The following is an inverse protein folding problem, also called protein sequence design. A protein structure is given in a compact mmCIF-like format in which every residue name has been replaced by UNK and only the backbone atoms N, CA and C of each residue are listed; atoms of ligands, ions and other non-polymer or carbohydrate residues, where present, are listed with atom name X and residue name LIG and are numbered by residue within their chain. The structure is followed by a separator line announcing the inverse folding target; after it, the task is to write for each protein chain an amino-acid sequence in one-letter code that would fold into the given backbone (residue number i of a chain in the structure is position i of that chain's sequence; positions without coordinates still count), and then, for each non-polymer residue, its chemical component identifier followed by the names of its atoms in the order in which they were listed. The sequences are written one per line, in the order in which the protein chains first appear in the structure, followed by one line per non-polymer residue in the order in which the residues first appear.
data_IF_905574876232
#
_entry.id   IF_905574876232
#
_cell.length_a   1.000
_cell.length_b   1.000
_cell.length_c   1.000
_cell.angle_alpha   90.00
_cell.angle_beta   90.00
_cell.angle_gamma   90.00
#
_symmetry.space_group_name_H-M   'P 1'
#
loop_
_entity.id
_entity.type
_entity.pdbx_description
1 polymer ?
#
# COMPACT_ATOMS: atom_id res chain seq x y z
N UNK A 1 32.71 -11.83 17.75
CA UNK A 1 32.42 -11.44 18.96
C UNK A 1 31.63 -9.54 19.24
N UNK A 2 32.49 -9.12 18.10
CA UNK A 2 32.49 -7.50 17.69
C UNK A 2 30.87 -7.27 17.46
N UNK A 3 30.85 -8.14 16.38
CA UNK A 3 29.08 -7.33 15.54
C UNK A 3 28.06 -7.55 16.89
N UNK A 4 27.84 -8.81 17.41
CA UNK A 4 27.06 -8.98 18.57
C UNK A 4 26.89 -8.37 19.59
N UNK A 5 27.61 -7.24 19.80
CA UNK A 5 27.65 -6.08 20.77
C UNK A 5 26.72 -4.87 20.34
N UNK A 6 26.79 -4.20 18.88
CA UNK A 6 26.40 -3.73 18.01
C UNK A 6 25.07 -3.63 18.59
N UNK A 7 24.32 -4.83 18.16
CA UNK A 7 22.81 -5.41 17.97
C UNK A 7 22.47 -5.24 19.23
N UNK A 8 23.05 -5.29 20.18
CA UNK A 8 22.49 -5.02 21.74
C UNK A 8 22.26 -3.84 22.61
N UNK A 9 23.13 -3.09 22.25
CA UNK A 9 23.27 -1.31 22.20
C UNK A 9 22.10 -0.92 21.63
N UNK A 10 21.37 -1.35 20.40
CA UNK A 10 20.40 -0.54 19.49
C UNK A 10 19.23 -0.85 20.54
N UNK A 11 18.92 -2.52 20.94
CA UNK A 11 17.89 -2.65 21.71
C UNK A 11 17.38 -2.16 23.21
N UNK A 12 18.18 -1.50 24.07
CA UNK A 12 18.35 -1.41 25.08
C UNK A 12 18.01 0.82 25.15
N UNK A 13 17.50 1.76 24.13
CA UNK A 13 16.84 2.82 24.30
C UNK A 13 15.63 2.33 23.94
N UNK A 14 14.95 2.56 24.82
CA UNK A 14 13.04 2.46 24.67
C UNK A 14 12.92 4.01 24.56
N UNK A 15 12.24 4.23 23.31
CA UNK A 15 11.57 5.33 23.31
C UNK A 15 9.96 5.70 23.83
N UNK A 16 10.30 6.65 25.05
CA UNK A 16 9.30 7.31 25.58
C UNK A 16 9.11 8.52 24.84
N UNK A 17 7.83 8.16 23.86
CA UNK A 17 7.57 9.04 23.08
C UNK A 17 6.22 9.34 23.29
N UNK A 18 6.16 11.04 23.51
CA UNK A 18 4.87 11.54 23.82
C UNK A 18 4.14 12.02 22.74
N UNK A 19 2.58 11.86 22.58
CA UNK A 19 1.77 12.05 21.45
C UNK A 19 0.58 13.27 21.46
N UNK A 20 1.00 14.68 20.31
CA UNK A 20 -0.36 15.71 20.48
C UNK A 20 -1.14 14.46 19.27
N UNK A 21 -2.82 14.71 19.67
CA UNK A 21 -3.87 14.07 18.89
C UNK A 21 -4.73 15.17 17.59
N UNK A 22 -4.28 15.45 16.12
CA UNK A 22 -5.55 15.95 16.44
C UNK A 22 -6.48 15.07 15.38
N UNK A 23 -7.82 15.49 15.23
CA UNK A 23 -8.98 14.45 14.98
C UNK A 23 -9.61 15.64 13.63
N UNK A 24 -9.37 15.15 12.48
CA UNK A 24 -9.99 15.49 11.40
C UNK A 24 -11.24 14.24 11.21
N UNK A 25 -12.26 14.64 10.80
CA UNK A 25 -13.57 13.61 10.60
C UNK A 25 -13.85 12.76 10.14
N UNK A 26 -13.90 11.65 10.02
CA UNK A 26 -15.36 10.40 9.16
C UNK A 26 -14.70 9.75 8.08
N UNK A 27 -13.39 9.61 7.55
CA UNK A 27 -13.16 8.52 6.98
C UNK A 27 -12.67 6.83 7.29
N UNK A 28 -13.08 6.21 6.91
CA UNK A 28 -12.05 4.74 7.09
C UNK A 28 -11.09 4.71 5.74
N UNK A 29 -9.80 4.29 6.25
CA UNK A 29 -8.98 4.11 5.27
C UNK A 29 -8.74 2.37 5.87
N UNK A 30 -8.30 1.35 4.78
CA UNK A 30 -8.70 0.75 4.78
C UNK A 30 -7.08 0.16 4.01
N UNK A 31 -6.20 -1.17 4.49
CA UNK A 31 -5.18 -1.48 3.83
C UNK A 31 -5.17 -3.19 3.41
N UNK A 32 -5.09 -3.80 2.23
CA UNK A 32 -5.17 -5.48 2.16
C UNK A 32 -3.91 -6.05 1.72
N UNK A 33 -3.77 -7.22 2.13
CA UNK A 33 -2.56 -8.17 1.45
C UNK A 33 -1.49 -8.46 2.81
N UNK A 34 -1.76 -9.90 2.45
CA UNK A 34 -0.76 -10.65 4.32
C UNK A 34 0.13 -9.97 5.62
N UNK A 35 -0.15 -11.24 5.98
CA UNK A 35 -0.41 -11.34 7.43
C UNK A 35 0.44 -10.18 7.76
N UNK A 36 0.39 -9.85 9.11
CA UNK A 36 0.72 -9.51 10.65
C UNK A 36 0.89 -7.64 10.15
N UNK A 37 0.41 -7.02 10.64
CA UNK A 37 0.10 -5.23 10.59
C UNK A 37 0.21 -4.94 12.58
N UNK A 38 0.99 -4.68 12.90
CA UNK A 38 1.30 -3.62 13.94
C UNK A 38 1.23 -2.13 13.39
N UNK A 39 0.38 -1.01 14.04
CA UNK A 39 0.57 -0.39 16.16
C UNK A 39 -0.76 0.58 16.34
N UNK A 40 -0.78 0.37 17.35
CA UNK A 40 -1.06 1.54 17.89
C UNK A 40 -0.60 1.69 19.16
N UNK A 41 0.35 2.61 19.97
CA UNK A 41 0.63 2.81 20.74
C UNK A 41 0.57 2.49 22.33
N UNK A 42 -1.29 2.29 22.36
CA UNK A 42 -1.73 2.62 23.58
C UNK A 42 -2.79 1.42 23.40
N UNK A 43 -3.32 1.10 22.39
CA UNK A 43 -4.28 -0.07 22.02
C UNK A 43 -4.16 -1.68 21.92
N UNK A 44 -4.91 -2.64 22.05
CA UNK A 44 -4.77 -3.42 21.25
C UNK A 44 -4.21 -4.20 20.19
N UNK A 45 -3.29 -4.74 19.62
CA UNK A 45 -2.41 -4.73 18.41
C UNK A 45 -2.60 -6.51 17.48
N UNK A 46 -3.05 -5.81 16.80
CA UNK A 46 -3.18 -7.49 15.95
C UNK A 46 -1.57 -7.67 15.72
N UNK A 47 -0.78 -9.09 16.08
CA UNK A 47 0.84 -9.11 15.32
C UNK A 47 0.85 -10.52 15.19
N UNK A 48 0.27 -11.47 14.85
CA UNK A 48 -0.24 -12.65 14.23
C UNK A 48 -1.02 -12.98 13.35
N UNK A 49 -0.98 -13.81 12.89
CA UNK A 49 -2.22 -14.11 12.25
C UNK A 49 -2.16 -15.95 11.67
N UNK A 50 -2.66 -16.65 12.36
CA UNK A 50 -2.73 -17.87 11.57
C UNK A 50 -4.44 -18.87 11.30
N UNK A 51 -4.47 -19.90 9.70
CA UNK A 51 -5.45 -20.28 9.52
C UNK A 51 -5.56 -21.36 9.75
N UNK A 52 -6.51 -22.30 10.89
CA UNK A 52 -5.93 -23.30 10.85
C UNK A 52 -7.13 -24.10 11.93
N UNK A 53 -7.57 -25.47 12.08
CA UNK A 53 -7.94 -26.15 12.85
C UNK A 53 -9.74 -25.79 12.91
N UNK A 54 -10.14 -25.36 11.25
CA UNK A 54 -11.76 -24.43 10.73
C UNK A 54 -11.26 -22.91 11.98
N UNK A 55 -10.51 -22.36 12.14
CA UNK A 55 -10.50 -21.06 13.00
C UNK A 55 -9.39 -19.89 12.29
N UNK A 56 -9.72 -18.68 12.47
CA UNK A 56 -8.69 -18.02 12.03
C UNK A 56 -8.64 -17.13 13.76
N UNK A 57 -7.08 -17.59 14.06
CA UNK A 57 -6.48 -17.14 15.06
C UNK A 57 -5.87 -16.46 14.91
N UNK A 58 -6.21 -14.79 15.70
CA UNK A 58 -5.48 -13.82 15.73
C UNK A 58 -4.47 -13.42 17.01
N UNK A 59 -3.52 -12.93 16.66
CA UNK A 59 -2.29 -13.24 18.02
C UNK A 59 -2.77 -11.19 18.61
N UNK A 60 -2.43 -10.98 19.75
CA UNK A 60 -3.13 -9.74 19.70
C UNK A 60 -2.08 -9.10 21.05
N UNK A 61 -1.40 -8.18 21.22
CA UNK A 61 -0.39 -7.51 21.95
C UNK A 61 -1.06 -6.06 22.69
N UNK A 62 -0.72 -5.53 23.60
CA UNK A 62 -1.06 -4.45 24.34
C UNK A 62 -2.91 -4.34 25.35
N UNK A 63 -3.29 -5.44 25.32
CA UNK A 63 -4.44 -5.49 26.90
C UNK A 63 -5.64 -5.14 25.62
N UNK A 64 -6.27 -7.07 25.47
CA UNK A 64 -7.20 -7.51 25.14
C UNK A 64 -8.50 -7.02 26.05
N UNK A 65 -8.99 -5.69 25.39
CA UNK A 65 -10.52 -5.85 26.58
C UNK A 65 -11.06 -6.35 26.24
N UNK A 66 -11.73 -7.55 27.29
CA UNK A 66 -12.04 -8.62 27.33
C UNK A 66 -13.55 -9.35 26.33
N UNK A 67 -13.78 -8.22 25.74
CA UNK A 67 -15.15 -8.44 25.20
C UNK A 67 -14.48 -7.92 23.85
N UNK A 68 -14.77 -8.59 22.76
CA UNK A 68 -14.63 -8.56 21.04
C UNK A 68 -15.85 -9.19 20.75
N UNK A 69 -16.73 -8.28 20.43
CA UNK A 69 -18.09 -9.21 19.72
C UNK A 69 -17.33 -9.47 18.36
N UNK A 70 -18.04 -10.42 17.86
CA UNK A 70 -18.16 -10.71 16.72
C UNK A 70 -19.64 -10.98 15.52
N UNK A 71 -19.53 -10.09 15.12
CA UNK A 71 -20.62 -10.20 13.96
C UNK A 71 -20.16 -10.77 12.67
N UNK A 72 -20.68 -11.95 12.19
CA UNK A 72 -20.54 -12.57 10.62
C UNK A 72 -21.63 -12.08 10.15
N UNK A 73 -21.64 -12.43 8.62
CA UNK A 73 -23.02 -12.45 7.93
C UNK A 73 -24.01 -13.46 8.39
N UNK A 74 -23.54 -14.46 9.13
CA UNK A 74 -24.98 -15.34 10.02
C UNK A 74 -25.04 -14.51 11.07
N UNK A 75 -26.36 -13.60 10.79
CA UNK A 75 -27.27 -13.19 12.43
C UNK A 75 -26.92 -13.24 13.51
N UNK A 76 -26.27 -14.55 14.40
CA UNK A 76 -25.88 -14.72 15.21
C UNK A 76 -24.33 -14.27 15.94
N UNK A 77 -24.69 -12.77 15.76
CA UNK A 77 -23.33 -12.63 16.87
C UNK A 77 -22.87 -12.81 18.32
N UNK A 78 -22.33 -13.67 18.30
CA UNK A 78 -21.70 -14.47 19.28
C UNK A 78 -20.33 -13.78 20.53
N UNK A 79 -20.39 -13.86 21.67
CA UNK A 79 -19.58 -12.90 21.87
C UNK A 79 -18.52 -14.18 21.71
N UNK A 80 -17.32 -13.79 21.39
CA UNK A 80 -15.77 -14.26 20.75
C UNK A 80 -15.28 -14.39 22.38
N UNK A 81 -15.03 -15.51 23.39
CA UNK A 81 -13.99 -14.84 24.69
C UNK A 81 -12.87 -14.86 23.58
N UNK A 82 -12.16 -13.52 24.58
CA UNK A 82 -10.76 -13.33 23.79
C UNK A 82 -10.19 -13.63 24.93
N UNK A 83 -9.25 -13.85 24.21
CA UNK A 83 -7.84 -14.68 25.54
C UNK A 83 -7.07 -13.15 25.34
N UNK A 84 -6.52 -12.87 26.37
CA UNK A 84 -5.23 -11.71 26.43
C UNK A 84 -4.32 -12.37 25.77
N UNK A 85 -3.42 -11.84 24.87
CA UNK A 85 -2.93 -12.35 23.64
C UNK A 85 -3.28 -13.15 22.48
N UNK A 86 -4.92 -13.22 22.32
CA UNK A 86 -5.13 -13.90 20.94
C UNK A 86 -6.67 -13.42 21.04
N UNK A 87 -7.08 -13.84 19.59
CA UNK A 87 -8.99 -14.17 19.69
C UNK A 87 -8.39 -15.16 18.28
N UNK A 88 -9.27 -15.59 18.65
CA UNK A 88 -9.85 -17.10 17.77
C UNK A 88 -11.18 -17.10 16.86
N UNK A 89 -10.94 -16.58 16.27
CA UNK A 89 -12.71 -16.56 14.96
C UNK A 89 -13.18 -18.02 14.55
N UNK A 90 -13.67 -18.41 14.78
CA UNK A 90 -14.30 -20.06 14.27
C UNK A 90 -14.57 -19.67 12.62
N UNK A 91 -14.36 -20.16 12.11
CA UNK A 91 -14.48 -20.18 10.57
C UNK A 91 -15.27 -21.19 9.77
N UNK A 92 -16.84 -20.41 9.92
CA UNK A 92 -18.29 -21.33 8.96
C UNK A 92 -17.64 -21.39 7.31
N UNK A 93 -18.42 -22.61 6.77
CA UNK A 93 -18.49 -22.50 5.30
C UNK A 93 -19.60 -21.75 5.08
N UNK A 94 -19.66 -21.43 4.09
CA UNK A 94 -20.72 -20.08 3.25
C UNK A 94 -20.51 -19.16 3.78
N UNK A 95 -19.29 -18.58 5.44
CA UNK A 95 -19.22 -17.47 5.94
C UNK A 95 -18.31 -16.26 4.72
N UNK A 96 -19.30 -15.18 4.26
CA UNK A 96 -18.12 -14.40 3.73
C UNK A 96 -17.57 -13.16 3.95
N UNK A 97 -18.22 -12.24 5.13
CA UNK A 97 -17.44 -11.76 5.49
C UNK A 97 -17.91 -11.95 7.41
N UNK A 98 -16.70 -11.71 8.02
CA UNK A 98 -16.64 -11.30 9.47
C UNK A 98 -16.15 -10.26 10.10
N UNK A 99 -16.84 -9.67 11.22
CA UNK A 99 -16.33 -8.14 11.74
C UNK A 99 -16.21 -8.47 13.26
N UNK A 100 -15.51 -8.32 14.20
CA UNK A 100 -14.82 -7.90 15.46
C UNK A 100 -14.80 -6.91 15.39
N UNK A 101 -15.25 -6.28 16.90
CA UNK A 101 -15.86 -4.77 17.18
C UNK A 101 -15.34 -5.12 18.78
N UNK A 102 -13.73 -4.14 19.09
CA UNK A 102 -13.55 -3.99 20.08
C UNK A 102 -14.68 -3.53 20.84
N UNK A 103 -14.56 -3.29 22.42
CA UNK A 103 -15.26 -2.70 23.49
C UNK A 103 -14.93 -1.00 23.55
N UNK A 104 -14.14 -0.51 22.53
CA UNK A 104 -13.29 0.49 22.42
C UNK A 104 -14.18 1.06 21.35
N UNK A 105 -15.06 0.52 20.51
CA UNK A 105 -15.56 0.83 18.84
C UNK A 105 -14.65 0.53 18.05
N UNK A 106 -13.61 -0.09 17.58
CA UNK A 106 -12.76 -0.12 16.66
C UNK A 106 -13.56 -1.82 15.73
N UNK A 107 -13.30 -1.19 14.87
CA UNK A 107 -13.84 -2.85 13.62
C UNK A 107 -13.09 -2.87 13.18
N UNK A 108 -12.60 -4.58 12.97
CA UNK A 108 -11.53 -5.07 12.26
C UNK A 108 -12.74 -5.94 11.07
N UNK A 109 -12.70 -5.66 9.88
CA UNK A 109 -13.27 -6.61 8.97
C UNK A 109 -12.65 -7.82 8.06
N UNK A 110 -13.01 -9.04 7.99
CA UNK A 110 -12.16 -9.51 7.35
C UNK A 110 -13.16 -10.17 6.21
N UNK A 111 -12.89 -10.46 5.14
CA UNK A 111 -13.46 -11.18 4.23
C UNK A 111 -13.14 -12.37 3.67
N UNK A 112 -14.06 -13.81 3.69
CA UNK A 112 -13.41 -14.79 3.47
C UNK A 112 -13.84 -14.66 1.59
N UNK A 113 -12.77 -16.10 1.33
CA UNK A 113 -13.83 -16.52 -0.08
C UNK A 113 -14.13 -18.13 -0.05
N UNK A 114 -15.64 -17.89 0.31
CA UNK A 114 -15.73 -19.47 0.37
C UNK A 114 -16.24 -20.21 -0.78
N UNK A 115 -16.33 -21.06 -1.11
CA UNK A 115 -16.80 -22.31 -2.07
C UNK A 115 -17.28 -23.36 -2.11
N UNK A 116 -18.06 -24.22 -2.69
CA UNK A 116 -17.81 -25.75 -2.84
C UNK A 116 -16.43 -26.16 -3.40
N UNK A 117 -15.66 -25.80 -3.77
CA UNK A 117 -14.90 -26.30 -4.65
C UNK A 117 -13.26 -25.81 -3.71
N UNK A 118 -13.32 -24.93 -2.65
CA UNK A 118 -12.00 -24.59 -1.89
C UNK A 118 -12.59 -24.62 -0.14
N UNK A 119 -11.59 -26.18 -0.01
CA UNK A 119 -11.94 -26.94 1.51
C UNK A 119 -11.47 -25.94 2.48
N UNK A 120 -10.95 -24.85 2.21
CA UNK A 120 -10.89 -24.01 3.57
C UNK A 120 -11.13 -22.68 3.18
N UNK A 121 -11.82 -21.90 3.80
CA UNK A 121 -12.06 -20.58 3.79
C UNK A 121 -10.85 -19.69 3.54
N UNK A 122 -10.92 -19.35 2.46
CA UNK A 122 -9.41 -17.98 2.18
C UNK A 122 -9.82 -16.97 2.63
N UNK A 123 -8.78 -16.60 3.43
CA UNK A 123 -9.22 -14.52 4.04
C UNK A 123 -8.66 -13.89 2.63
N UNK A 124 -9.45 -13.74 2.22
CA UNK A 124 -9.37 -12.84 0.81
C UNK A 124 -9.28 -11.03 1.20
N UNK A 125 -9.43 -10.54 2.31
CA UNK A 125 -9.25 -9.48 3.04
C UNK A 125 -9.33 -9.19 4.41
N UNK A 126 -8.64 -8.12 4.68
CA UNK A 126 -8.53 -8.42 6.15
C UNK A 126 -8.73 -6.50 6.51
N UNK A 127 -9.23 -5.83 6.70
CA UNK A 127 -9.15 -4.20 7.27
C UNK A 127 -9.17 -3.89 8.87
N UNK A 128 -7.88 -3.94 9.44
CA UNK A 128 -7.19 -3.15 9.83
C UNK A 128 -7.02 -1.95 9.93
N UNK A 129 -7.70 -0.55 10.66
CA UNK A 129 -7.21 0.85 11.41
C UNK A 129 -5.66 0.31 11.43
N UNK A 130 -4.89 1.42 10.41
CA UNK A 130 -3.76 1.57 10.71
C UNK A 130 -3.15 2.25 11.92
N UNK A 131 -2.31 2.67 13.07
CA UNK A 131 -1.94 3.42 13.47
C UNK A 131 -2.04 4.90 12.43
N UNK A 132 -1.90 5.77 12.81
CA UNK A 132 -1.98 6.87 12.26
C UNK A 132 -0.54 7.16 12.62
N UNK A 133 0.52 6.43 13.20
CA UNK A 133 1.63 6.91 13.87
C UNK A 133 3.17 6.19 13.41
N UNK A 134 2.66 5.24 12.74
CA UNK A 134 3.91 4.61 11.84
C UNK A 134 4.17 4.82 10.50
N UNK A 135 5.03 5.67 10.10
CA UNK A 135 6.07 5.81 9.04
C UNK A 135 5.75 4.65 8.34
N UNK A 136 5.19 4.43 7.20
CA UNK A 136 5.79 3.54 5.87
C UNK A 136 7.13 4.26 5.10
N UNK A 137 7.44 3.32 4.47
CA UNK A 137 8.20 3.91 3.30
C UNK A 137 7.65 3.67 1.82
N UNK A 138 7.84 4.53 0.92
CA UNK A 138 7.19 4.53 -0.52
C UNK A 138 7.48 2.91 -1.05
N UNK A 139 8.72 2.42 -0.82
CA UNK A 139 8.92 0.76 -1.55
C UNK A 139 7.97 -0.08 -0.63
N UNK A 140 7.43 0.29 0.50
CA UNK A 140 6.30 -0.24 1.35
C UNK A 140 4.84 -1.01 0.94
N UNK A 141 5.05 0.31 -0.49
CA UNK A 141 3.62 -0.03 -1.53
C UNK A 141 3.91 -0.46 -2.73
N UNK A 142 5.46 -0.94 -3.19
CA UNK A 142 5.61 -1.12 -4.23
C UNK A 142 6.26 -2.14 -4.66
N UNK A 143 6.04 -2.59 -6.01
CA UNK A 143 6.23 -3.83 -6.54
C UNK A 143 7.35 -3.75 -6.68
N UNK A 144 8.87 -4.08 -5.93
CA UNK A 144 10.10 -3.91 -6.86
C UNK A 144 10.58 -4.73 -7.87
N UNK A 145 11.39 -4.16 -8.77
CA UNK A 145 11.45 -4.93 -10.30
C UNK A 145 12.23 -6.49 -9.87
N UNK A 146 13.46 -6.25 -8.64
CA UNK A 146 14.02 -7.93 -8.25
C UNK A 146 13.43 -8.76 -7.72
N UNK A 147 11.65 -8.49 -7.82
CA UNK A 147 11.04 -9.66 -7.13
C UNK A 147 9.89 -10.19 -8.36
N UNK A 148 9.86 -9.53 -9.65
CA UNK A 148 9.63 -9.51 -11.02
C UNK A 148 10.33 -10.76 -11.62
N UNK A 149 10.14 -11.56 -13.24
CA UNK A 149 10.57 -12.74 -13.66
C UNK A 149 11.51 -11.31 -14.28
N UNK A 150 13.14 -11.71 -14.52
CA UNK A 150 14.05 -10.93 -15.09
C UNK A 150 13.45 -10.59 -16.52
N UNK A 151 12.99 -11.90 -17.19
CA UNK A 151 12.62 -11.76 -18.64
C UNK A 151 11.30 -10.93 -18.74
N UNK A 152 10.23 -10.90 -18.09
CA UNK A 152 9.41 -9.96 -18.33
C UNK A 152 10.29 -8.25 -17.93
N UNK A 153 11.06 -8.39 -17.47
CA UNK A 153 11.56 -6.87 -17.01
C UNK A 153 12.44 -6.81 -17.63
N UNK A 154 13.14 -6.89 -17.87
CA UNK A 154 14.19 -6.99 -19.47
C UNK A 154 12.83 -6.30 -20.82
N UNK A 155 12.04 -7.03 -21.00
CA UNK A 155 11.46 -6.67 -22.11
C UNK A 155 10.18 -5.67 -22.28
N UNK A 156 9.91 -5.32 -20.69
CA UNK A 156 9.36 -4.70 -20.13
C UNK A 156 10.38 -2.93 -20.36
N UNK A 157 11.44 -2.78 -19.87
CA UNK A 157 12.76 -1.94 -20.52
C UNK A 157 13.16 -1.48 -21.78
N UNK A 158 12.48 -2.72 -22.48
CA UNK A 158 12.27 -2.43 -24.06
C UNK A 158 11.26 -2.08 -24.60
N UNK A 159 10.18 -1.91 -23.98
CA UNK A 159 8.52 -1.53 -24.65
C UNK A 159 8.67 0.27 -23.77
N UNK A 160 9.35 0.35 -22.31
CA UNK A 160 9.30 1.95 -22.23
C UNK A 160 10.28 2.91 -22.95
N UNK A 161 11.04 2.28 -23.80
CA UNK A 161 11.66 3.07 -24.86
C UNK A 161 10.54 3.55 -26.39
N UNK A 162 9.90 2.53 -25.97
CA UNK A 162 8.58 2.33 -27.25
C UNK A 162 7.67 3.52 -26.78
N UNK A 163 7.40 3.37 -25.42
CA UNK A 163 6.50 4.44 -24.83
C UNK A 163 7.11 5.69 -24.83
N UNK A 164 8.18 5.84 -25.05
CA UNK A 164 8.79 7.26 -24.83
C UNK A 164 9.23 7.74 -23.99
N UNK A 165 9.52 7.03 -22.93
CA UNK A 165 10.28 6.90 -21.81
C UNK A 165 12.04 7.26 -21.73
N UNK A 166 12.40 8.50 -21.50
CA UNK A 166 14.10 9.12 -22.02
C UNK A 166 14.53 8.63 -20.49
N UNK A 167 16.38 8.53 -20.15
CA UNK A 167 16.83 8.37 -19.78
C UNK A 167 16.99 10.21 -18.98
N UNK A 168 16.46 10.57 -17.69
CA UNK A 168 16.33 11.79 -17.60
C UNK A 168 15.43 12.43 -17.46
N UNK A 169 14.32 11.62 -18.09
CA UNK A 169 12.65 12.35 -17.72
C UNK A 169 12.37 12.14 -16.23
N UNK A 170 11.76 13.10 -15.46
CA UNK A 170 11.43 13.28 -14.29
C UNK A 170 10.26 12.31 -14.19
N UNK A 171 10.07 11.53 -12.86
CA UNK A 171 8.69 10.74 -12.75
C UNK A 171 7.88 11.08 -12.97
N UNK A 172 7.26 12.73 -13.35
CA UNK A 172 6.25 13.00 -13.77
C UNK A 172 6.22 12.81 -15.40
N UNK A 173 7.43 13.08 -15.99
CA UNK A 173 7.26 12.86 -17.16
C UNK A 173 7.23 11.32 -17.84
N UNK A 174 7.90 10.11 -17.12
CA UNK A 174 7.70 8.93 -16.73
C UNK A 174 5.84 8.27 -16.85
N UNK A 175 5.57 8.59 -15.91
CA UNK A 175 4.02 8.05 -16.03
C UNK A 175 2.87 8.54 -16.58
N UNK A 176 3.30 10.18 -17.20
CA UNK A 176 2.55 10.83 -18.26
C UNK A 176 2.86 9.72 -19.71
N UNK A 177 4.37 9.65 -19.74
CA UNK A 177 4.30 8.89 -20.90
C UNK A 177 4.01 7.52 -21.05
N UNK A 178 4.03 6.46 -20.18
CA UNK A 178 3.43 5.55 -19.89
C UNK A 178 1.86 5.36 -19.58
N UNK A 179 1.01 5.82 -18.81
CA UNK A 179 -0.04 6.29 -18.70
C UNK A 179 -0.47 6.58 -20.41
N UNK A 180 -0.40 7.25 -21.36
CA UNK A 180 -0.46 7.61 -22.34
C UNK A 180 -0.79 6.64 -23.54
N UNK A 181 0.64 6.24 -23.57
CA UNK A 181 1.05 4.96 -24.50
C UNK A 181 -0.13 4.01 -24.19
N UNK A 182 0.09 3.28 -22.65
CA UNK A 182 -1.01 2.04 -22.48
C UNK A 182 -2.33 2.08 -22.56
N UNK A 183 -2.70 3.51 -22.16
CA UNK A 183 -3.88 3.45 -22.41
C UNK A 183 -4.31 3.58 -23.94
N UNK A 184 -4.09 4.02 -25.09
CA UNK A 184 -4.22 4.08 -25.85
C UNK A 184 -4.07 1.99 -26.22
N UNK A 185 -3.28 1.69 -26.01
CA UNK A 185 -2.50 -0.01 -26.21
C UNK A 185 -4.06 -0.60 -25.90
N UNK A 186 -4.24 0.23 -24.47
CA UNK A 186 -4.90 -1.38 -23.76
C UNK A 186 -6.86 -0.82 -23.79
N UNK A 187 -6.69 0.41 -24.48
CA UNK A 187 -8.32 0.96 -24.65
C UNK A 187 -9.29 -0.01 -25.35
N UNK A 188 -9.10 -0.48 -26.57
CA UNK A 188 -9.32 -1.91 -27.44
C UNK A 188 -10.20 -3.21 -27.21
N UNK A 189 -9.39 -3.21 -25.96
CA UNK A 189 -9.22 -4.44 -25.15
C UNK A 189 -10.23 -4.31 -23.67
N UNK A 190 -10.68 -3.29 -23.86
CA UNK A 190 -11.99 -2.94 -22.91
C UNK A 190 -13.05 -3.85 -22.62
N UNK A 191 -13.51 -4.96 -21.05
CA UNK A 191 -14.29 -5.29 -20.94
C UNK A 191 -13.65 -6.32 -19.77
N UNK A 192 -14.82 -7.86 -20.12
CA UNK A 192 -14.42 -8.36 -18.95
C UNK A 192 -13.45 -9.27 -18.90
N UNK A 193 -12.29 -9.21 -18.18
CA UNK A 193 -11.25 -10.30 -18.58
C UNK A 193 -11.58 -11.69 -18.14
N UNK A 194 -10.57 -12.60 -18.65
CA UNK A 194 -10.89 -14.07 -18.39
C UNK A 194 -10.43 -14.24 -17.26
N UNK A 195 -10.57 -15.00 -16.18
CA UNK A 195 -10.22 -16.23 -15.09
C UNK A 195 -8.76 -16.02 -15.19
N UNK A 196 -8.41 -16.79 -15.88
CA UNK A 196 -7.01 -16.59 -16.19
C UNK A 196 -5.90 -15.53 -15.91
N UNK A 197 -6.54 -14.21 -16.46
CA UNK A 197 -5.97 -12.88 -16.37
C UNK A 197 -5.37 -12.88 -14.42
N UNK A 198 -6.22 -13.32 -13.73
CA UNK A 198 -5.99 -13.15 -12.23
C UNK A 198 -4.60 -13.74 -11.95
N UNK A 199 -4.26 -14.64 -12.88
CA UNK A 199 -2.89 -15.57 -12.08
C UNK A 199 -1.56 -14.94 -12.96
N UNK A 200 -1.93 -13.96 -14.05
CA UNK A 200 -0.48 -13.18 -14.55
C UNK A 200 0.42 -11.93 -13.64
N UNK A 201 1.15 -11.88 -14.01
CA UNK A 201 1.98 -10.59 -13.72
C UNK A 201 1.44 -9.54 -14.30
N UNK A 202 1.22 -8.23 -14.06
CA UNK A 202 1.05 -7.18 -15.19
C UNK A 202 1.69 -6.94 -16.31
N UNK A 203 2.76 -8.08 -16.38
CA UNK A 203 3.58 -7.76 -18.09
C UNK A 203 2.73 -9.15 -18.47
N UNK A 204 2.64 -10.18 -18.41
CA UNK A 204 1.64 -11.18 -18.93
C UNK A 204 -0.04 -10.68 -19.38
N UNK A 205 -0.58 -9.61 -18.19
CA UNK A 205 -1.75 -8.94 -18.41
C UNK A 205 -1.74 -8.33 -19.64
N UNK A 206 -0.76 -7.83 -19.77
CA UNK A 206 -0.61 -6.80 -20.93
C UNK A 206 -0.37 -7.29 -22.42
N UNK A 207 0.44 -8.45 -21.91
CA UNK A 207 0.40 -9.65 -23.65
C UNK A 207 -0.95 -10.64 -23.58
N UNK A 208 -1.36 -10.72 -22.84
CA UNK A 208 -2.91 -11.60 -23.54
C UNK A 208 -3.88 -10.53 -23.56
N UNK A 209 -3.68 -9.20 -23.80
CA UNK A 209 -4.88 -7.79 -24.19
C UNK A 209 -4.00 -7.78 -25.40
N UNK A 210 -3.36 -7.94 -25.58
CA UNK A 210 -2.62 -7.16 -26.64
C UNK A 210 -2.76 -8.29 -27.90
N UNK A 211 -2.75 -9.66 -27.54
CA UNK A 211 -2.77 -10.81 -28.39
C UNK A 211 -4.41 -10.70 -28.59
N UNK A 212 -5.62 -10.23 -27.89
CA UNK A 212 -6.96 -10.22 -28.24
C UNK A 212 -7.29 -11.53 -27.42
N UNK A 213 -6.76 -12.18 -26.72
CA UNK A 213 -6.97 -13.40 -25.77
C UNK A 213 -7.99 -12.93 -24.57
N UNK A 214 -8.03 -12.08 -23.90
CA UNK A 214 -8.67 -11.73 -22.78
C UNK A 214 -8.72 -10.12 -23.11
N UNK A 215 -10.01 -9.61 -22.64
CA UNK A 215 -10.04 -8.27 -22.18
C UNK A 215 -9.20 -7.73 -20.98
N UNK A 216 -9.69 -6.66 -20.37
CA UNK A 216 -9.07 -6.06 -19.71
C UNK A 216 -10.63 -4.60 -19.36
N UNK A 217 -10.42 -4.86 -17.24
CA UNK A 217 -11.07 -4.08 -16.29
C UNK A 217 -10.41 -2.92 -15.55
N UNK A 218 -10.66 -2.75 -14.42
CA UNK A 218 -9.88 -1.64 -13.76
C UNK A 218 -8.70 -1.73 -13.34
N UNK A 219 -8.88 -3.35 -12.39
CA UNK A 219 -7.97 -3.80 -11.40
C UNK A 219 -6.65 -4.11 -12.67
N UNK A 220 -6.71 -4.91 -13.82
CA UNK A 220 -5.97 -4.93 -14.75
C UNK A 220 -5.13 -3.82 -15.57
N UNK A 221 -5.79 -2.70 -15.74
CA UNK A 221 -5.42 -1.44 -15.83
C UNK A 221 -4.33 -0.91 -15.14
N UNK A 222 -4.66 -1.13 -13.86
CA UNK A 222 -4.02 -0.80 -12.75
C UNK A 222 -2.76 -1.53 -12.41
N UNK A 223 -3.11 -2.98 -12.53
CA UNK A 223 -1.57 -3.81 -12.25
C UNK A 223 -0.50 -3.32 -13.49
N UNK A 224 -1.61 -3.16 -14.83
CA UNK A 224 -0.58 -3.06 -16.05
C UNK A 224 0.23 -2.05 -15.50
N UNK A 225 -0.27 -0.77 -15.43
CA UNK A 225 0.71 0.37 -15.21
C UNK A 225 1.69 0.64 -14.25
N UNK A 226 0.97 -0.13 -12.80
CA UNK A 226 2.18 0.27 -11.83
C UNK A 226 3.27 -1.25 -12.09
N UNK A 227 2.99 -2.09 -12.93
CA UNK A 227 4.28 -3.12 -13.27
C UNK A 227 5.10 -2.05 -14.35
N UNK A 228 4.98 -0.99 -15.27
CA UNK A 228 5.54 -0.89 -16.25
C UNK A 228 6.23 0.56 -15.66
N UNK A 229 5.45 1.30 -14.65
CA UNK A 229 5.46 2.70 -13.58
C UNK A 229 7.03 1.92 -13.00
N UNK A 230 6.92 0.47 -12.12
CA UNK A 230 7.78 0.20 -11.15
C UNK A 230 9.35 -0.01 -11.93
N UNK A 231 8.94 -1.12 -13.53
CA UNK A 231 10.05 -1.16 -14.17
C UNK A 231 10.82 0.00 -14.43
N UNK A 232 9.74 0.94 -14.37
CA UNK A 232 10.81 2.52 -15.42
C UNK A 232 11.28 3.38 -13.86
N UNK A 233 11.63 2.81 -12.78
CA UNK A 233 12.12 3.15 -11.48
C UNK A 233 10.89 4.44 -11.02
N UNK A 234 9.52 4.69 -11.32
CA UNK A 234 8.92 5.25 -10.69
C UNK A 234 8.24 4.71 -9.39
N UNK A 235 8.27 4.75 -7.94
CA UNK A 235 7.56 3.89 -7.28
C UNK A 235 6.02 3.93 -7.12
N UNK A 236 5.20 2.72 -7.76
CA UNK A 236 3.70 3.15 -8.08
C UNK A 236 3.17 1.71 -7.17
N UNK A 237 2.06 2.50 -6.65
CA UNK A 237 1.09 1.53 -6.12
C UNK A 237 -0.02 1.07 -6.54
N UNK A 238 -0.94 0.09 -5.92
CA UNK A 238 -2.13 -0.35 -6.57
C UNK A 238 -3.26 0.31 -5.28
N UNK A 239 -4.06 0.87 -5.68
CA UNK A 239 -5.36 1.33 -4.84
C UNK A 239 -6.58 0.85 -5.26
N UNK A 240 -7.18 -0.24 -3.92
CA UNK A 240 -9.04 -0.35 -4.59
C UNK A 240 -9.63 0.74 -3.99
N UNK A 241 -10.93 1.28 -4.71
CA UNK A 241 -11.96 2.22 -4.19
C UNK A 241 -12.97 1.63 -4.46
N UNK A 242 -13.73 1.28 -3.25
CA UNK A 242 -15.34 0.64 -2.93
C UNK A 242 -16.08 1.05 -2.21
N UNK A 243 -17.40 0.85 -2.39
CA UNK A 243 -18.39 1.40 -1.30
C UNK A 243 -19.10 0.21 -0.90
N UNK A 244 -19.27 -0.07 0.62
CA UNK A 244 -21.08 -1.15 1.03
C UNK A 244 -21.95 -0.34 0.92
N UNK A 245 -22.89 -0.82 0.44
CA UNK A 245 -24.30 -0.66 0.58
C UNK A 245 -25.49 -1.97 1.22
N UNK A 246 -25.34 -1.80 2.27
CA UNK A 246 -26.15 -2.92 3.01
C UNK A 246 -25.30 -4.36 3.09
N UNK A 247 -23.97 -3.79 3.45
CA UNK A 247 -23.03 -4.99 3.64
C UNK A 247 -22.80 -5.69 2.60
N UNK A 248 -22.97 -5.46 0.82
CA UNK A 248 -23.02 -5.76 -0.17
C UNK A 248 -22.33 -4.94 -0.63
N UNK A 249 -20.86 -5.25 -1.46
CA UNK A 249 -19.45 -4.18 -2.05
C UNK A 249 -20.55 -3.72 -3.44
N UNK A 250 -20.76 -2.19 -3.68
CA UNK A 250 -21.06 -1.78 -4.72
C UNK A 250 -19.92 -0.67 -4.79
N UNK A 251 -20.17 -0.58 -6.46
CA UNK A 251 -18.90 0.19 -7.20
C UNK A 251 -17.56 0.24 -6.78
N UNK A 252 -17.05 -1.06 -6.86
CA UNK A 252 -15.69 -1.59 -6.38
C UNK A 252 -14.80 -0.79 -8.28
N UNK A 253 -13.96 -0.27 -7.67
CA UNK A 253 -12.86 0.19 -8.68
C UNK A 253 -11.74 0.35 -8.45
N UNK A 254 -10.28 0.01 -9.16
CA UNK A 254 -8.99 0.39 -8.62
C UNK A 254 -8.40 1.36 -9.40
N UNK A 255 -7.41 1.70 -9.51
CA UNK A 255 -6.43 2.87 -10.25
C UNK A 255 -5.06 2.82 -9.18
N UNK A 256 -4.02 3.42 -9.83
CA UNK A 256 -2.90 3.64 -9.47
C UNK A 256 -2.40 4.81 -8.70
N UNK A 257 -1.33 4.95 -7.88
CA UNK A 257 -0.63 6.07 -7.69
C UNK A 257 0.87 6.13 -8.20
N UNK A 258 1.13 6.73 -8.34
CA UNK A 258 2.90 7.00 -8.83
C UNK A 258 3.26 8.70 -7.40
N UNK A 259 4.58 7.43 -7.16
CA UNK A 259 5.24 8.64 -6.36
C UNK A 259 5.86 8.94 -6.99
N UNK A 260 5.84 10.71 -6.83
CA UNK A 260 6.49 12.13 -7.74
C UNK A 260 7.52 12.56 -6.73
N UNK A 261 9.16 12.06 -6.69
CA UNK A 261 9.77 13.31 -5.69
C UNK A 261 10.26 14.51 -5.84
N UNK A 262 9.92 15.07 -7.46
CA UNK A 262 9.93 16.39 -7.54
C UNK A 262 8.79 17.37 -6.75
N UNK A 263 7.99 16.18 -6.30
CA UNK A 263 6.93 17.24 -5.63
C UNK A 263 6.62 16.77 -4.09
N UNK A 264 7.14 15.79 -3.66
CA UNK A 264 6.83 14.48 -2.28
C UNK A 264 5.92 14.16 -2.22
N UNK A 265 5.13 14.03 -3.06
CA UNK A 265 4.09 13.26 -3.06
C UNK A 265 3.49 12.22 -4.32
N UNK A 266 2.13 11.45 -3.78
CA UNK A 266 1.73 10.16 -4.69
C UNK A 266 0.57 11.09 -5.89
N UNK A 267 0.83 10.62 -6.88
CA UNK A 267 -0.27 11.24 -7.90
C UNK A 267 -0.99 10.53 -8.03
N UNK A 268 -2.81 10.11 -8.19
CA UNK A 268 -3.47 9.57 -8.76
C UNK A 268 -3.20 9.41 -10.36
N UNK A 269 -3.60 8.06 -11.22
CA UNK A 269 -3.38 7.68 -12.40
C UNK A 269 -4.52 6.78 -12.73
N UNK A 270 -5.39 6.63 -13.42
CA UNK A 270 -6.52 5.85 -13.39
C UNK A 270 -6.93 6.45 -15.25
N UNK A 271 -6.43 4.59 -15.50
CA UNK A 271 -6.59 4.37 -17.04
C UNK A 271 -7.71 4.39 -17.81
N UNK A 272 -8.63 3.65 -17.17
CA UNK A 272 -9.66 3.45 -17.25
C UNK A 272 -10.68 5.21 -17.31
N UNK A 273 -10.54 5.62 -16.48
CA UNK A 273 -11.11 7.01 -16.69
C UNK A 273 -10.44 8.51 -17.05
N UNK A 274 -9.51 7.91 -18.33
CA UNK A 274 -8.81 8.71 -18.94
C UNK A 274 -7.92 9.78 -18.58
N UNK A 275 -7.61 9.33 -16.57
CA UNK A 275 -6.70 10.38 -15.96
C UNK A 275 -5.20 9.71 -16.11
N UNK A 276 -4.35 10.73 -15.91
CA UNK A 276 -2.62 10.23 -16.66
C UNK A 276 -2.28 11.25 -14.75
N UNK A 277 -2.53 12.54 -14.37
CA UNK A 277 -2.59 13.17 -13.63
C UNK A 277 -3.86 14.12 -13.28
N UNK A 278 -4.01 14.06 -12.07
CA UNK A 278 -5.01 15.26 -11.45
C UNK A 278 -3.98 16.16 -10.46
N UNK A 279 -4.69 17.33 -11.12
CA UNK A 279 -3.32 18.39 -10.02
C UNK A 279 -4.87 19.57 -9.68
N UNK A 280 -4.76 20.28 -8.74
CA UNK A 280 -4.66 21.60 -8.55
C UNK A 280 -4.34 23.00 -8.91
N UNK A 281 -4.89 23.77 -8.86
CA UNK A 281 -4.94 25.01 -9.43
C UNK A 281 -3.09 25.33 -9.53
N UNK A 282 -2.25 24.89 -8.57
CA UNK A 282 -1.20 24.95 -7.83
C UNK A 282 0.01 24.36 -8.69
N UNK A 283 -0.95 23.19 -9.56
CA UNK A 283 0.28 21.94 -10.30
C UNK A 283 0.06 21.12 -9.21
N UNK A 284 -0.23 21.00 -8.15
CA UNK A 284 0.16 20.04 -7.00
C UNK A 284 -0.60 18.63 -7.57
N UNK A 285 0.27 17.96 -7.88
CA UNK A 285 -0.84 16.47 -8.11
C UNK A 285 -1.57 15.91 -6.92
N UNK A 286 -2.91 15.14 -6.90
CA UNK A 286 -3.70 14.87 -6.16
C UNK A 286 -3.24 13.36 -5.87
N UNK A 287 -3.62 12.66 -4.49
CA UNK A 287 -3.58 11.54 -4.60
C UNK A 287 -4.82 11.10 -4.37
N UNK A 288 -5.31 9.59 -4.31
CA UNK A 288 -6.50 9.29 -4.12
C UNK A 288 -7.51 9.86 -2.89
N UNK A 289 -6.17 9.42 -2.01
CA UNK A 289 -7.38 9.92 -0.65
C UNK A 289 -7.69 12.03 -1.02
N UNK A 290 -6.65 12.67 -1.39
CA UNK A 290 -6.99 14.13 -2.12
C UNK A 290 -8.30 14.05 -2.69
N UNK A 291 -8.08 13.21 -3.81
CA UNK A 291 -9.92 12.71 -4.86
C UNK A 291 -10.62 12.25 -4.08
N UNK A 292 -10.97 11.41 -3.05
CA UNK A 292 -11.71 11.18 -2.13
C UNK A 292 -12.19 12.39 -1.82
N UNK A 293 -11.78 13.15 -0.98
CA UNK A 293 -12.20 14.34 0.03
C UNK A 293 -12.26 15.11 -0.97
N UNK A 294 -12.01 15.60 -2.15
CA UNK A 294 -12.33 16.43 -3.28
C UNK A 294 -14.02 15.81 -3.54
N UNK A 295 -14.28 14.88 -3.69
CA UNK A 295 -15.47 14.15 -3.94
C UNK A 295 -16.45 14.33 -2.86
N UNK A 296 -16.06 14.17 -1.56
CA UNK A 296 -16.66 14.04 -0.62
C UNK A 296 -16.94 15.68 -0.54
N UNK A 297 -16.44 17.14 -0.68
CA UNK A 297 -17.05 18.04 -0.54
C UNK A 297 -17.56 18.69 -1.66
N UNK A 298 -17.63 18.36 -2.59
CA UNK A 298 -18.28 18.51 -3.65
C UNK A 298 -17.20 19.61 -4.59
N UNK A 299 -15.87 19.65 -4.05
CA UNK A 299 -15.05 20.52 -4.86
C UNK A 299 -14.21 20.29 -5.44
N UNK A 300 -14.52 20.30 -6.57
CA UNK A 300 -13.56 20.61 -8.12
C UNK A 300 -13.36 21.72 -8.65
N UNK A 301 -13.67 22.50 -7.95
CA UNK A 301 -13.08 23.38 -9.17
C UNK A 301 -11.46 24.21 -8.69
N UNK A 302 -10.84 24.00 -9.98
CA UNK A 302 -9.77 24.99 -10.51
C UNK A 302 -8.97 23.18 -10.64
N UNK A 303 -9.01 21.92 -10.41
CA UNK A 303 -8.40 20.71 -10.91
C UNK A 303 -8.03 20.86 -12.56
N UNK A 304 -7.01 21.03 -12.35
CA UNK A 304 -6.35 20.07 -13.84
C UNK A 304 -6.09 19.00 -13.83
N UNK A 305 -6.93 18.29 -14.72
CA UNK A 305 -6.57 16.28 -14.97
C UNK A 305 -5.52 16.41 -16.37
N UNK A 306 -4.85 15.60 -16.20
CA UNK A 306 -3.65 15.11 -17.65
C UNK A 306 -4.36 14.46 -18.23
N UNK A 307 -5.30 14.42 -19.39
CA UNK A 307 -6.44 13.55 -20.30
C UNK A 307 -5.63 13.25 -20.43
N UNK A 308 -5.75 11.93 -20.75
CA UNK A 308 -4.99 10.34 -21.79
C UNK A 308 -5.82 10.79 -23.05
N UNK A 309 -5.14 10.60 -24.29
CA UNK A 309 -5.70 10.79 -25.54
C UNK A 309 -6.90 9.56 -26.04
N UNK A 310 -8.00 10.05 -26.25
CA UNK A 310 -8.39 9.11 -26.90
C UNK A 310 -8.26 8.00 -28.21
N UNK A 311 -8.50 7.09 -28.20
CA UNK A 311 -7.81 5.89 -28.74
C UNK A 311 -8.27 6.69 -30.93
N UNK A 312 -9.42 6.98 -30.80
CA UNK A 312 -9.89 6.91 -31.93
C UNK A 312 -9.68 8.24 -33.27
N UNK A 313 -9.91 9.61 -31.98
CA UNK A 313 -9.71 10.89 -33.16
C UNK A 313 -8.60 11.76 -32.58
N UNK A 314 -7.68 11.15 -31.47
CA UNK A 314 -6.87 11.86 -30.84
C UNK A 314 -7.73 13.21 -29.79
N UNK A 315 -9.28 13.52 -30.07
CA UNK A 315 -9.63 14.01 -28.81
C UNK A 315 -9.65 14.04 -27.93
N UNK A 316 -8.81 14.61 -26.55
CA UNK A 316 -9.07 14.98 -25.32
C UNK A 316 -10.46 14.85 -24.79
N UNK A 317 -11.28 13.70 -24.13
CA UNK A 317 -11.87 14.28 -23.24
C UNK A 317 -12.56 15.32 -23.15
N UNK A 318 -13.56 16.25 -22.48
CA UNK A 318 -13.78 16.86 -21.97
C UNK A 318 -13.83 16.54 -20.47
N UNK A 319 -12.63 17.74 -19.67
CA UNK A 319 -12.47 17.33 -18.32
C UNK A 319 -13.51 17.64 -17.55
N UNK A 320 -14.69 18.19 -17.04
CA UNK A 320 -16.01 17.91 -16.92
C UNK A 320 -16.24 16.52 -17.06
N UNK A 321 -16.51 15.76 -18.30
CA UNK A 321 -16.91 14.10 -17.98
C UNK A 321 -16.24 13.70 -17.08
N UNK A 322 -14.85 13.73 -17.14
CA UNK A 322 -13.80 12.75 -16.38
C UNK A 322 -13.88 13.32 -14.87
N UNK A 323 -14.17 13.82 -14.41
CA UNK A 323 -14.71 14.38 -12.97
C UNK A 323 -15.57 13.77 -12.56
N UNK A 324 -16.89 13.66 -13.47
CA UNK A 324 -18.24 13.39 -13.41
C UNK A 324 -17.80 11.35 -13.13
N UNK A 325 -16.82 11.21 -14.02
CA UNK A 325 -16.50 9.46 -14.33
C UNK A 325 -15.76 9.42 -12.76
N UNK A 326 -14.81 10.28 -12.55
CA UNK A 326 -13.80 10.15 -11.41
C UNK A 326 -15.28 9.98 -9.79
N UNK A 327 -16.29 11.32 -9.60
CA UNK A 327 -17.14 10.94 -9.19
C UNK A 327 -17.95 9.97 -9.09
N UNK A 328 -18.06 9.18 -9.90
CA UNK A 328 -18.78 7.78 -9.92
C UNK A 328 -18.40 6.87 -9.55
N UNK A 329 -16.66 6.36 -9.96
CA UNK A 329 -16.32 5.37 -9.18
C UNK A 329 -15.34 5.84 -8.14
N UNK A 330 -15.13 6.92 -7.40
CA UNK A 330 -14.65 7.45 -5.96
C UNK A 330 -15.67 8.39 -5.30
N UNK A 331 -17.03 7.74 -4.76
CA UNK A 331 -17.81 8.53 -4.23
C UNK A 331 -17.81 8.77 -2.56
N UNK A 332 -18.14 9.84 -2.31
CA UNK A 332 -18.11 10.38 -1.16
C UNK A 332 -18.10 9.47 0.34
N UNK A 333 -18.69 8.48 -0.17
CA UNK A 333 -18.81 7.24 0.97
C UNK A 333 -17.41 6.37 1.11
N UNK A 334 -16.88 6.23 -0.39
CA UNK A 334 -15.91 5.12 -0.42
C UNK A 334 -14.74 4.84 0.66
N UNK A 335 -14.16 3.73 -0.01
CA UNK A 335 -13.50 3.36 1.26
C UNK A 335 -12.40 3.25 0.42
N UNK A 336 -11.14 3.78 0.49
CA UNK A 336 -9.90 3.64 -0.06
C UNK A 336 -8.78 2.26 0.39
N UNK A 337 -8.62 1.26 -0.37
CA UNK A 337 -7.03 0.10 0.08
C UNK A 337 -6.03 0.09 -1.13
N UNK A 338 -5.25 0.78 -0.02
CA UNK A 338 -4.22 0.39 -0.04
C UNK A 338 -3.35 -0.82 -0.61
N UNK A 339 -3.48 -1.57 -1.42
CA UNK A 339 -2.75 -2.94 -2.12
C UNK A 339 -1.08 -2.47 -1.69
N UNK A 340 -0.77 -3.59 -1.07
CA UNK A 340 0.97 -3.19 -0.62
C UNK A 340 1.57 -4.30 -2.29
N UNK A 341 3.00 -4.25 -2.01
CA UNK A 341 3.85 -4.77 -2.34
C UNK A 341 4.43 -6.44 -2.10
N UNK A 342 4.47 -7.38 -2.82
CA UNK A 342 4.55 -8.71 -2.47
C UNK A 342 5.51 -9.55 -1.72
N UNK A 343 6.95 -9.12 -2.42
CA UNK A 343 7.79 -9.84 -1.50
C UNK A 343 8.48 -9.68 -0.05
N UNK A 344 8.44 -10.99 0.73
CA UNK A 344 9.24 -11.09 1.78
C UNK A 344 9.81 -9.95 2.97
N UNK A 345 8.73 -9.18 3.03
CA UNK A 345 9.21 -7.58 3.69
C UNK A 345 9.05 -8.38 4.95
N UNK A 346 9.10 -9.29 5.86
CA UNK A 346 9.30 -9.67 6.92
C UNK A 346 10.56 -10.58 7.36
N UNK A 347 11.56 -10.52 5.96
CA UNK A 347 12.94 -10.88 6.08
C UNK A 347 13.57 -9.99 6.95
N UNK A 348 14.02 -10.30 8.01
CA UNK A 348 15.04 -9.24 8.80
C UNK A 348 15.80 -8.22 8.24
N UNK A 349 16.59 -8.98 7.31
CA UNK A 349 17.21 -8.05 6.36
C UNK A 349 16.80 -6.57 5.62
N UNK A 350 15.89 -7.25 5.21
CA UNK A 350 14.94 -6.20 4.41
C UNK A 350 14.59 -5.02 5.29
N UNK A 351 14.31 -5.12 6.63
CA UNK A 351 13.70 -4.19 7.26
C UNK A 351 15.05 -3.54 7.84
N UNK A 352 16.24 -4.07 8.03
CA UNK A 352 17.77 -3.45 8.39
C UNK A 352 17.84 -2.63 7.54
N UNK A 353 17.81 -3.05 5.96
CA UNK A 353 18.21 -2.37 4.59
C UNK A 353 17.43 -1.08 4.33
N UNK A 354 15.90 -1.32 4.90
CA UNK A 354 15.32 0.01 4.55
C UNK A 354 15.53 0.65 5.54
N UNK A 355 15.75 0.87 7.10
CA UNK A 355 16.03 1.48 7.65
C UNK A 355 16.96 2.27 7.57
N UNK A 356 18.61 0.89 7.07
CA UNK A 356 19.69 2.26 6.48
C UNK A 356 19.61 3.14 5.09
N UNK A 357 18.76 2.80 4.49
CA UNK A 357 19.10 3.14 3.22
C UNK A 357 18.17 4.31 2.34
N UNK A 358 17.02 3.98 2.74
CA UNK A 358 16.40 5.08 2.15
C UNK A 358 14.81 5.56 2.72
N UNK A 359 14.60 6.31 3.92
CA UNK A 359 13.16 6.32 4.77
C UNK A 359 12.44 7.57 3.99
N UNK A 360 12.13 7.30 3.13
CA UNK A 360 10.84 8.39 2.88
C UNK A 360 9.56 7.92 3.08
N UNK A 361 8.99 8.72 4.84
CA UNK A 361 8.27 8.49 4.81
C UNK A 361 6.80 9.05 3.80
N UNK A 362 6.16 7.43 3.22
CA UNK A 362 5.13 7.79 2.32
C UNK A 362 3.84 7.80 2.63
N UNK A 363 3.03 8.17 3.92
CA UNK A 363 2.55 8.40 4.58
C UNK A 363 2.70 8.85 6.07
N UNK A 364 3.30 10.20 6.25
CA UNK A 364 2.94 11.33 7.20
C UNK A 364 2.88 12.48 7.04
N UNK A 365 1.42 12.95 7.54
CA UNK A 365 1.35 13.90 7.51
C UNK A 365 1.78 15.46 8.43
N UNK A 366 3.18 14.49 8.55
CA UNK A 366 4.15 14.90 9.76
C UNK A 366 5.61 14.81 8.87
N UNK A 367 5.31 14.46 8.00
CA UNK A 367 6.82 13.86 7.16
C UNK A 367 8.39 14.75 7.49
N UNK A 368 7.50 16.23 7.44
CA UNK A 368 9.31 16.88 8.17
C UNK A 368 9.39 16.84 9.23
N UNK A 369 8.60 16.48 10.24
CA UNK A 369 8.97 16.45 11.44
C UNK A 369 9.47 14.50 11.94
N UNK A 370 9.28 13.93 11.02
CA UNK A 370 9.87 12.48 10.89
C UNK A 370 11.18 12.53 9.88
N UNK A 371 11.05 13.50 8.74
CA UNK A 371 12.39 13.37 8.67
C UNK A 371 13.55 13.92 9.34
N UNK A 372 13.23 15.23 9.65
CA UNK A 372 14.23 15.58 11.25
C UNK A 372 14.33 14.50 12.29
N UNK A 373 13.57 14.10 12.88
CA UNK A 373 14.00 13.14 14.29
C UNK A 373 14.59 12.05 13.72
N UNK A 374 14.65 11.80 12.32
CA UNK A 374 15.21 10.38 11.67
C UNK A 374 16.57 10.18 11.82
N UNK A 375 17.37 11.76 11.10
CA UNK A 375 18.69 12.19 10.82
C UNK A 375 19.40 12.31 11.96
N UNK A 376 18.25 12.81 13.48
CA UNK A 376 18.94 12.96 14.78
C UNK A 376 19.18 11.48 14.97
N UNK A 377 18.16 10.71 15.00
CA UNK A 377 18.69 9.31 15.16
C UNK A 377 19.98 8.50 14.25
N UNK A 378 20.09 8.56 13.40
CA UNK A 378 21.19 8.12 12.24
C UNK A 378 22.62 9.06 13.01
N UNK A 379 22.62 10.29 13.82
CA UNK A 379 23.50 11.25 13.97
C UNK A 379 24.08 10.81 14.93
N UNK A 380 22.87 10.25 15.97
CA UNK A 380 23.43 9.57 17.20
C UNK A 380 23.92 8.37 17.38
N UNK A 381 23.15 7.14 16.44
CA UNK A 381 23.68 5.86 15.94
C UNK A 381 25.18 5.92 15.23
N UNK A 382 25.64 6.89 14.38
CA UNK A 382 27.00 6.97 14.07
C UNK A 382 28.21 7.87 14.38
N UNK A 383 27.58 8.27 15.58
CA UNK A 383 28.40 8.72 16.80
C UNK A 383 28.30 7.76 18.02
N UNK A 384 27.67 7.15 18.23
CA UNK A 384 27.81 6.17 18.92
C UNK A 384 28.85 4.69 18.35
N UNK A 385 28.54 4.45 17.08
CA UNK A 385 29.21 3.25 16.42
C UNK A 385 30.87 4.56 16.18
N UNK A 386 31.23 5.63 15.84
CA UNK A 386 32.68 6.32 16.04
C UNK A 386 33.06 6.44 17.51
N UNK A 387 32.39 5.99 18.66
CA UNK A 387 33.01 6.20 20.25
C UNK A 387 33.35 4.42 20.06
N UNK A 388 32.80 3.54 19.85
CA UNK A 388 32.98 2.09 19.92
C UNK A 388 34.27 1.49 19.12
N UNK A 389 34.12 2.25 17.99
CA UNK A 389 35.56 2.34 17.00
C UNK A 389 36.54 2.79 17.28
N UNK A 390 36.85 4.06 18.00
CA UNK A 390 37.74 4.84 18.82
C UNK A 390 38.19 3.55 20.09
N UNK A 391 37.59 3.06 20.42
CA UNK A 391 37.69 2.29 21.86
C UNK A 391 38.54 1.24 21.63
N UNK A 392 37.73 0.98 20.42
CA UNK A 392 38.56 -0.54 20.03
C UNK A 392 39.84 -0.40 19.68
N UNK A 393 40.32 0.60 18.83
CA UNK A 393 41.78 0.79 18.65
C UNK A 393 42.44 1.70 19.58
N UNK A 394 41.74 2.44 20.85
CA UNK A 394 42.76 2.46 21.79
C UNK A 394 42.57 1.50 22.21
N UNK A 395 41.85 0.21 22.79
CA UNK A 395 42.01 -0.78 23.56
C UNK A 395 43.21 -1.80 22.81
N UNK A 396 43.60 -1.87 21.45
CA UNK A 396 44.56 -2.72 20.73
C UNK A 396 46.07 -1.46 20.51
N UNK A 397 45.68 -0.06 20.70
CA UNK A 397 47.32 0.13 21.23
C UNK A 397 47.21 -0.20 22.41
N UNK A 398 46.86 0.49 23.12
CA UNK A 398 47.15 -0.32 24.93
C UNK A 398 47.69 -1.75 24.72
N UNK A 399 47.40 -2.87 24.52
CA UNK A 399 47.37 -4.10 24.24
C UNK A 399 48.87 -3.99 23.64
N UNK A 400 49.61 -3.74 22.56
CA UNK A 400 50.74 -3.41 21.51
C UNK A 400 51.90 -2.83 22.55
N UNK A 401 51.08 -1.43 23.28
CA UNK A 401 52.40 -0.79 24.57
C UNK A 401 52.69 -1.29 25.59
N UNK A 402 51.91 -2.40 25.99
CA UNK A 402 52.54 -3.43 27.47
C UNK A 402 52.91 -4.60 27.24
N UNK A 403 53.26 -4.87 25.98
CA UNK A 403 53.65 -6.01 25.99
C UNK A 403 54.90 -5.75 25.60
N UNK A 404 55.59 -4.50 25.85
CA UNK A 404 57.63 -4.75 25.74
C UNK A 404 57.59 -3.92 26.71
#
# INVERSE_FOLDING_TARGET
MELALLVLILGSLGPAAWMTIHREAGYDVVFHGYQDLQAMADRARVTGLAVGDGALTLRIEGGVAPDWTLAGDTRDAGAVPGTPGSLRLPLRPGAERYEALSGAGERLTLSTISGDDVPEPLVNNLSLPLARDLPFATGDFVIEPAELDPAEVAEAERLLREMGVKPGDSARDRVVAIAGYLHRALYPHRGQPSPAMRRLSGFGQFQEALAGRSEVYCANHAEIFAFFANVAGVPTRLVDVGRTFDGLPVAAHAFAESYLPEQGGWAYVDLQLHVGLLADRQGRVLNGLDVLHRSATGNWDGLQPVVLPGPADGRTRDPALVFDLVQLFVPPEATLTYLWGTADRYAPLHRLARLLAVPQPAYSLAAPAADARWRLTLTAAGLAAGLLLAGALLRRWRFRHRAG
#
